data_IF_064486471875
#
_entry.id   IF_064486471875
#
_cell.length_a   1.000
_cell.length_b   1.000
_cell.length_c   1.000
_cell.angle_alpha   90.00
_cell.angle_beta   90.00
_cell.angle_gamma   90.00
#
_symmetry.space_group_name_H-M   'P 1'
#
loop_
_entity.id
_entity.type
_entity.pdbx_description
1 polymer ?
#
# COMPACT_ATOMS: atom_id res chain seq x y z
N UNK A 1 -6.17 -6.87 -51.54
CA UNK A 1 -6.85 -5.74 -51.69
C UNK A 1 -7.81 -5.33 -51.13
N UNK A 2 -8.03 -4.94 -50.41
CA UNK A 2 -7.89 -3.69 -49.44
C UNK A 2 -7.45 -3.87 -48.57
N UNK A 3 -6.72 -3.13 -47.24
CA UNK A 3 -6.21 -1.97 -47.03
C UNK A 3 -7.16 -0.87 -46.93
N UNK A 4 -7.48 -0.29 -45.84
CA UNK A 4 -7.20 0.61 -45.05
C UNK A 4 -6.63 1.05 -43.88
N UNK A 5 -5.85 1.85 -43.42
CA UNK A 5 -4.45 1.66 -41.97
C UNK A 5 -4.90 2.98 -41.77
N UNK A 6 -4.43 3.63 -40.77
CA UNK A 6 -3.76 4.81 -39.88
C UNK A 6 -4.83 6.30 -39.68
N UNK A 7 -5.16 6.38 -38.30
CA UNK A 7 -3.76 7.26 -37.74
C UNK A 7 -3.73 7.74 -36.28
N UNK A 8 -2.96 7.61 -35.52
CA UNK A 8 -3.22 7.52 -34.10
C UNK A 8 -3.61 9.49 -33.75
N UNK A 9 -3.75 8.89 -32.46
CA UNK A 9 -3.70 10.12 -31.10
C UNK A 9 -3.54 10.93 -31.01
N UNK A 10 -3.91 12.44 -30.16
CA UNK A 10 -3.15 13.00 -29.37
C UNK A 10 -4.40 13.11 -28.32
N UNK A 11 -3.88 12.71 -26.58
CA UNK A 11 -4.61 13.21 -25.41
C UNK A 11 -5.16 13.83 -25.25
N UNK A 12 -6.30 14.52 -24.02
CA UNK A 12 -5.82 15.29 -22.79
C UNK A 12 -7.52 16.03 -22.79
N UNK A 13 -8.18 15.87 -21.65
CA UNK A 13 -9.24 16.54 -21.23
C UNK A 13 -10.00 15.23 -20.32
N UNK A 14 -9.70 14.68 -19.31
CA UNK A 14 -9.95 15.58 -18.25
C UNK A 14 -11.33 15.09 -17.06
N UNK A 15 -11.37 14.62 -16.19
CA UNK A 15 -12.67 13.89 -15.22
C UNK A 15 -13.47 12.66 -15.82
N UNK A 16 -13.37 12.01 -15.39
CA UNK A 16 -13.39 11.64 -13.44
C UNK A 16 -12.36 10.23 -13.32
N UNK A 17 -12.02 9.99 -12.42
CA UNK A 17 -11.35 9.90 -10.96
C UNK A 17 -12.67 9.25 -10.42
N UNK A 18 -12.31 7.97 -9.55
CA UNK A 18 -13.16 7.13 -8.76
C UNK A 18 -13.42 5.93 -9.31
N UNK A 19 -13.50 4.88 -9.05
CA UNK A 19 -13.32 4.23 -7.69
C UNK A 19 -11.80 3.32 -7.97
N UNK A 20 -10.52 3.18 -7.46
CA UNK A 20 -9.89 2.07 -6.59
C UNK A 20 -10.64 1.98 -5.09
N UNK A 21 -11.14 0.29 -5.09
CA UNK A 21 -11.17 -0.22 -4.01
C UNK A 21 -12.12 -1.34 -4.42
N UNK A 22 -11.15 -2.48 -4.52
CA UNK A 22 -11.60 -4.06 -4.73
C UNK A 22 -12.90 -3.80 -3.03
N UNK A 23 -13.93 -4.06 -3.68
CA UNK A 23 -14.74 -4.52 -2.41
C UNK A 23 -14.47 -6.13 -2.42
N UNK A 24 -13.84 -5.99 -0.89
CA UNK A 24 -13.68 -7.88 -0.41
C UNK A 24 -14.92 -8.24 -0.61
N UNK A 25 -14.94 -9.33 -1.25
CA UNK A 25 -15.81 -10.32 -1.65
C UNK A 25 -17.30 -10.56 -1.17
N UNK A 26 -17.68 -9.63 -1.33
CA UNK A 26 -19.53 -10.36 -1.19
C UNK A 26 -19.85 -11.60 -1.59
N UNK A 27 -19.61 -12.41 -0.96
CA UNK A 27 -20.39 -14.06 -1.70
C UNK A 27 -22.14 -13.72 -1.70
N UNK A 28 -22.45 -13.47 -2.68
CA UNK A 28 -23.82 -13.32 -3.63
C UNK A 28 -24.50 -14.48 -3.02
N UNK A 29 -25.08 -15.14 -1.64
CA UNK A 29 -25.80 -16.07 -1.59
C UNK A 29 -27.33 -15.65 -2.54
N UNK A 30 -27.77 -16.62 -3.21
CA UNK A 30 -28.65 -16.49 -3.94
C UNK A 30 -30.24 -16.47 -3.67
N UNK A 31 -29.66 -16.30 -2.50
CA UNK A 31 -31.48 -16.49 -1.39
C UNK A 31 -31.41 -15.81 -0.45
N UNK A 32 -30.35 -14.41 -0.45
CA UNK A 32 -30.38 -13.61 0.74
C UNK A 32 -31.98 -12.86 1.00
N UNK A 33 -32.04 -12.87 2.08
CA UNK A 33 -33.68 -12.66 2.78
C UNK A 33 -33.53 -11.25 3.67
N UNK A 34 -32.57 -10.84 3.84
CA UNK A 34 -32.06 -9.77 4.50
C UNK A 34 -30.80 -9.14 3.72
N UNK A 35 -30.32 -7.94 3.54
CA UNK A 35 -29.11 -7.38 3.16
C UNK A 35 -29.08 -6.05 4.07
N UNK A 36 -27.93 -6.09 4.70
CA UNK A 36 -27.30 -5.48 5.54
C UNK A 36 -26.04 -5.13 5.18
N UNK A 37 -26.15 -3.41 5.64
CA UNK A 37 -25.01 -2.58 5.18
C UNK A 37 -24.43 -1.69 6.35
N UNK A 38 -23.26 -1.39 6.52
CA UNK A 38 -22.97 -0.56 7.58
C UNK A 38 -21.63 0.24 6.59
N UNK A 39 -22.00 1.86 7.03
CA UNK A 39 -20.75 2.58 6.90
C UNK A 39 -20.17 3.22 8.15
N UNK A 40 -18.84 3.49 8.31
CA UNK A 40 -18.07 3.73 9.46
C UNK A 40 -18.07 5.48 8.67
N UNK A 41 -18.15 6.42 9.58
CA UNK A 41 -18.40 7.79 9.26
C UNK A 41 -16.73 8.31 8.87
N UNK A 42 -16.30 9.51 7.87
CA UNK A 42 -15.06 9.85 7.54
C UNK A 42 -13.95 10.48 9.32
N UNK A 43 -14.85 10.46 9.90
CA UNK A 43 -14.07 10.86 11.69
C UNK A 43 -13.48 9.64 12.32
N UNK A 44 -14.31 8.24 11.70
CA UNK A 44 -13.83 7.15 12.36
C UNK A 44 -12.88 6.39 11.77
N UNK A 45 -12.74 6.83 10.00
CA UNK A 45 -12.05 5.67 9.20
C UNK A 45 -10.62 6.48 8.68
N UNK A 46 -10.63 7.77 8.82
CA UNK A 46 -9.38 8.39 8.44
C UNK A 46 -8.68 9.26 10.31
N UNK A 47 -9.41 8.69 11.03
CA UNK A 47 -8.85 8.85 12.26
C UNK A 47 -7.23 8.46 12.97
N UNK A 48 -6.54 8.79 13.26
CA UNK A 48 -5.06 8.28 13.55
C UNK A 48 -5.57 8.46 15.08
N UNK A 49 -6.55 8.87 15.94
CA UNK A 49 -7.19 8.97 17.38
C UNK A 49 -8.35 8.85 17.64
N UNK A 50 -9.19 8.34 18.20
CA UNK A 50 -10.51 8.15 18.56
C UNK A 50 -10.87 8.59 19.93
N UNK A 51 -11.05 9.99 19.34
CA UNK A 51 -10.87 10.64 20.78
C UNK A 51 -12.62 10.28 21.61
N UNK A 52 -12.65 10.04 22.81
CA UNK A 52 -13.61 9.89 23.68
C UNK A 52 -14.78 10.57 23.63
N UNK A 53 -14.23 12.09 23.68
CA UNK A 53 -14.93 13.55 23.03
C UNK A 53 -15.98 13.47 21.55
N UNK A 54 -14.62 12.85 20.63
CA UNK A 54 -15.51 12.34 19.00
C UNK A 54 -16.17 11.20 19.28
N UNK A 55 -16.10 10.70 20.21
CA UNK A 55 -17.17 9.46 20.36
C UNK A 55 -18.73 9.81 21.02
N UNK A 56 -19.05 11.55 21.26
CA UNK A 56 -19.53 12.24 21.38
C UNK A 56 -21.03 11.59 22.45
N UNK A 57 -20.95 11.57 24.21
CA UNK A 57 -22.02 11.25 25.09
C UNK A 57 -22.40 12.57 25.27
N UNK A 58 -23.38 13.50 25.01
CA UNK A 58 -23.67 14.52 25.83
C UNK A 58 -24.45 13.77 26.36
N UNK A 59 -25.04 14.65 27.61
CA UNK A 59 -26.10 13.83 28.71
C UNK A 59 -27.03 13.63 28.54
N UNK A 60 -27.57 14.04 27.33
CA UNK A 60 -28.87 13.29 26.60
C UNK A 60 -28.53 11.87 25.55
N UNK A 61 -27.50 11.65 25.70
CA UNK A 61 -27.21 10.42 24.98
C UNK A 61 -27.26 10.37 23.42
N UNK A 62 -27.63 11.95 22.81
CA UNK A 62 -26.98 11.91 21.72
C UNK A 62 -25.81 12.64 21.53
N UNK A 63 -24.96 11.63 20.40
CA UNK A 63 -23.75 12.38 19.55
C UNK A 63 -23.63 12.33 18.12
N UNK A 64 -22.50 12.92 17.21
CA UNK A 64 -22.40 12.69 16.02
C UNK A 64 -22.55 11.10 15.84
N UNK A 65 -22.99 11.40 14.25
CA UNK A 65 -23.70 9.82 13.68
C UNK A 65 -21.93 9.72 13.62
N UNK A 66 -21.41 8.64 13.85
CA UNK A 66 -20.47 7.74 13.62
C UNK A 66 -20.21 6.28 12.82
N UNK A 67 -21.44 5.61 13.07
CA UNK A 67 -21.69 4.75 12.20
C UNK A 67 -23.03 4.27 11.91
N UNK A 68 -23.16 4.50 10.34
CA UNK A 68 -24.62 4.34 9.96
C UNK A 68 -24.88 3.28 9.00
N UNK A 69 -26.19 2.73 8.37
CA UNK A 69 -26.38 1.52 7.65
C UNK A 69 -27.80 1.51 7.30
N UNK A 70 -27.86 0.14 6.58
CA UNK A 70 -29.40 0.18 6.17
C UNK A 70 -29.82 -1.85 6.40
N UNK A 71 -31.08 -2.12 6.74
CA UNK A 71 -31.39 -2.90 6.85
C UNK A 71 -32.71 -2.80 5.41
N UNK A 72 -32.26 -4.08 4.92
CA UNK A 72 -33.25 -3.96 3.59
C UNK A 72 -33.74 -5.14 3.61
N UNK A 73 -35.46 -5.25 3.53
CA UNK A 73 -36.07 -6.71 2.54
C UNK A 73 -36.05 -7.06 1.52
N UNK A 74 -34.80 -8.21 1.26
CA UNK A 74 -35.08 -8.61 -0.26
C UNK A 74 -36.03 -9.29 -0.81
N UNK A 75 -36.87 -9.67 0.01
CA UNK A 75 -38.36 -10.58 -0.45
C UNK A 75 -39.63 -9.19 -0.66
N UNK A 76 -40.54 -9.80 -1.43
CA UNK A 76 -41.60 -9.38 -1.71
C UNK A 76 -42.52 -9.93 -0.98
N UNK A 77 -42.47 -10.35 0.03
CA UNK A 77 -43.13 -10.76 1.36
C UNK A 77 -42.92 -10.06 2.74
N UNK A 78 -43.79 -10.19 3.73
CA UNK A 78 -43.38 -9.13 4.92
C UNK A 78 -42.26 -10.15 5.54
N UNK A 79 -41.40 -10.44 6.12
CA UNK A 79 -40.36 -10.56 6.83
C UNK A 79 -40.61 -10.26 8.46
N UNK A 80 -40.99 -10.96 9.20
CA UNK A 80 -41.58 -10.70 10.36
C UNK A 80 -40.14 -11.79 11.47
N UNK A 81 -40.76 -11.13 12.95
CA UNK A 81 -40.12 -11.79 14.12
C UNK A 81 -38.15 -11.58 13.47
N UNK A 82 -37.43 -10.46 13.01
CA UNK A 82 -36.25 -9.82 13.09
C UNK A 82 -36.17 -9.72 14.36
N UNK A 83 -34.83 -9.27 14.83
CA UNK A 83 -34.16 -8.99 15.87
C UNK A 83 -32.55 -8.52 15.87
N UNK A 84 -32.11 -7.65 16.06
CA UNK A 84 -30.61 -6.94 15.82
C UNK A 84 -29.60 -7.34 16.97
N UNK A 85 -28.15 -7.67 16.82
CA UNK A 85 -27.63 -7.95 17.60
C UNK A 85 -26.38 -7.29 17.24
N UNK A 86 -25.63 -5.95 17.90
CA UNK A 86 -24.49 -5.70 17.74
C UNK A 86 -23.44 -5.75 18.55
N UNK A 87 -22.14 -6.21 18.12
CA UNK A 87 -21.05 -6.56 19.37
C UNK A 87 -20.01 -5.06 17.99
N UNK A 88 -18.85 -5.07 19.39
CA UNK A 88 -17.87 -4.01 19.15
C UNK A 88 -16.98 -5.34 19.81
N UNK A 89 -15.54 -5.21 19.17
CA UNK A 89 -14.89 -6.02 19.12
C UNK A 89 -13.51 -5.02 19.39
N UNK A 90 -12.46 -4.93 20.57
CA UNK A 90 -11.12 -4.44 20.42
C UNK A 90 -10.14 -5.73 19.94
N UNK A 91 -9.24 -5.35 19.02
CA UNK A 91 -8.38 -6.88 18.56
C UNK A 91 -7.61 -7.26 19.66
N UNK A 92 -7.44 -6.53 20.90
CA UNK A 92 -6.08 -6.94 22.15
C UNK A 92 -7.09 -7.58 23.07
N UNK A 93 -8.33 -7.07 22.94
CA UNK A 93 -9.20 -7.14 24.13
C UNK A 93 -9.97 -8.33 23.86
N UNK A 94 -10.49 -8.38 22.79
CA UNK A 94 -11.97 -9.07 22.25
C UNK A 94 -13.11 -8.30 22.50
N UNK A 95 -14.30 -9.05 22.91
CA UNK A 95 -15.45 -8.45 22.58
C UNK A 95 -15.82 -7.63 23.74
N UNK A 96 -15.74 -6.43 23.50
CA UNK A 96 -15.79 -4.95 24.29
C UNK A 96 -17.52 -4.48 25.08
N UNK A 97 -18.00 -4.83 23.26
CA UNK A 97 -19.98 -3.90 23.67
C UNK A 97 -20.32 -5.36 23.21
N UNK A 98 -21.49 -5.79 23.19
CA UNK A 98 -22.61 -6.35 23.18
C UNK A 98 -24.03 -6.42 23.48
N UNK A 99 -24.96 -5.59 22.42
CA UNK A 99 -26.00 -5.15 22.93
C UNK A 99 -27.45 -5.76 21.77
N UNK A 100 -27.94 -6.75 22.16
CA UNK A 100 -29.36 -7.30 21.38
C UNK A 100 -30.24 -7.17 21.92
N UNK A 101 -31.51 -7.10 20.37
CA UNK A 101 -32.62 -6.23 20.93
C UNK A 101 -33.52 -7.51 21.96
N UNK A 102 -34.54 -7.00 22.49
CA UNK A 102 -35.64 -7.83 23.66
C UNK A 102 -36.02 -9.18 22.53
N UNK A 103 -36.25 -10.00 23.09
CA UNK A 103 -36.96 -11.32 22.47
C UNK A 103 -38.31 -10.51 22.58
N UNK A 104 -38.93 -10.22 23.46
CA UNK A 104 -40.58 -9.52 23.61
C UNK A 104 -40.66 -8.56 22.76
N UNK A 105 -39.87 -7.88 22.02
CA UNK A 105 -39.95 -6.67 21.07
C UNK A 105 -39.29 -7.10 19.71
N UNK A 106 -39.55 -8.15 19.01
CA UNK A 106 -39.58 -8.17 17.54
C UNK A 106 -39.27 -7.09 16.67
N UNK A 107 -39.45 -6.81 15.10
CA UNK A 107 -39.01 -5.68 14.27
C UNK A 107 -39.42 -7.08 13.17
N UNK A 108 -40.71 -6.09 12.22
CA UNK A 108 -40.81 -6.75 11.06
C UNK A 108 -40.73 -5.43 9.91
N UNK A 109 -40.03 -6.19 8.48
CA UNK A 109 -40.18 -5.22 7.47
C UNK A 109 -41.02 -5.83 6.26
N UNK A 110 -41.53 -4.66 5.96
CA UNK A 110 -42.52 -4.16 4.73
C UNK A 110 -41.89 -4.96 3.50
N UNK A 111 -42.17 -5.78 2.38
CA UNK A 111 -41.78 -6.20 1.12
C UNK A 111 -40.91 -5.20 0.52
N UNK A 112 -39.66 -5.45 0.05
CA UNK A 112 -38.55 -4.52 -0.41
C UNK A 112 -38.40 -2.98 0.61
N UNK A 113 -38.78 -2.95 1.94
CA UNK A 113 -38.30 -2.39 2.69
C UNK A 113 -37.27 -1.75 3.01
N UNK A 114 -36.66 -0.80 3.02
CA UNK A 114 -35.52 0.10 3.53
C UNK A 114 -35.37 0.56 4.42
N UNK A 115 -34.70 0.42 5.76
CA UNK A 115 -34.60 1.21 6.80
C UNK A 115 -32.89 2.00 6.73
N UNK A 116 -33.21 3.07 7.14
CA UNK A 116 -31.79 3.40 7.66
C UNK A 116 -31.64 3.17 9.47
N UNK A 117 -30.41 3.14 9.65
CA UNK A 117 -30.46 2.91 10.53
C UNK A 117 -28.62 3.82 11.43
N UNK A 118 -28.56 4.43 12.37
CA UNK A 118 -26.92 4.93 13.07
C UNK A 118 -27.20 4.48 14.75
N UNK A 119 -25.90 4.78 15.06
CA UNK A 119 -25.63 4.99 16.10
C UNK A 119 -26.34 5.71 17.11
N UNK A 120 -27.40 6.49 17.06
CA UNK A 120 -28.24 7.41 18.05
C UNK A 120 -29.48 7.18 17.64
N UNK A 121 -30.16 6.41 16.49
CA UNK A 121 -31.30 5.43 16.44
C UNK A 121 -31.85 4.52 16.77
N UNK A 122 -30.70 3.99 17.68
CA UNK A 122 -30.40 2.52 18.56
C UNK A 122 -31.04 3.33 19.95
N UNK A 123 -31.85 4.02 20.16
CA UNK A 123 -32.39 4.70 21.62
C UNK A 123 -33.97 4.25 21.92
N UNK A 124 -34.72 4.66 22.97
CA UNK A 124 -36.03 3.96 23.67
C UNK A 124 -36.90 5.15 22.38
N UNK A 125 -36.73 6.19 21.85
CA UNK A 125 -37.34 5.91 20.36
C UNK A 125 -37.77 5.69 19.04
N UNK A 126 -37.56 4.89 19.18
CA UNK A 126 -37.74 3.24 17.64
C UNK A 126 -36.98 3.55 16.82
N UNK A 127 -37.16 2.91 16.05
CA UNK A 127 -35.87 3.16 14.18
C UNK A 127 -37.26 3.46 13.43
N UNK A 128 -36.32 4.63 12.86
CA UNK A 128 -37.49 5.50 11.83
C UNK A 128 -37.60 5.04 10.65
N UNK A 129 -39.26 4.32 10.40
CA UNK A 129 -39.47 3.20 9.31
C UNK A 129 -39.92 2.13 10.14
N UNK A 130 -39.37 1.41 11.16
CA UNK A 130 -39.95 0.30 11.80
C UNK A 130 -41.56 0.76 13.00
N UNK A 131 -42.38 0.70 13.03
CA UNK A 131 -43.40 1.00 13.61
C UNK A 131 -43.33 0.14 14.53
N UNK A 132 -42.69 -1.05 15.07
CA UNK A 132 -42.64 -2.14 16.24
C UNK A 132 -41.88 -0.81 17.14
N UNK A 133 -41.37 -0.99 18.45
CA UNK A 133 -40.91 -0.08 19.26
C UNK A 133 -39.85 -1.73 19.09
N UNK A 134 -38.66 -1.08 19.18
CA UNK A 134 -37.23 -2.23 19.42
C UNK A 134 -36.81 -1.77 20.49
N UNK A 135 -36.38 -2.54 21.12
CA UNK A 135 -35.96 -2.36 22.58
C UNK A 135 -34.61 -3.27 23.04
N UNK A 136 -33.58 -2.68 23.50
CA UNK A 136 -32.21 -3.55 23.57
C UNK A 136 -31.70 -4.09 25.21
N UNK A 137 -31.03 -5.32 25.26
CA UNK A 137 -30.35 -5.03 26.22
C UNK A 137 -28.84 -5.49 25.85
N UNK A 138 -28.46 -5.32 27.28
CA UNK A 138 -26.41 -5.16 27.15
C UNK A 138 -25.85 -4.14 27.57
N UNK A 139 -24.74 -3.96 27.15
CA UNK A 139 -23.87 -3.16 27.12
C UNK A 139 -22.58 -3.28 27.48
N UNK A 140 -21.49 -2.82 27.79
CA UNK A 140 -19.92 -3.40 28.35
C UNK A 140 -19.70 -5.14 28.63
N UNK A 141 -19.72 -5.21 27.88
CA UNK A 141 -19.14 -7.39 28.38
C UNK A 141 -18.00 -7.00 29.54
N UNK A 142 -17.89 -8.13 30.33
CA UNK A 142 -16.95 -8.07 31.36
C UNK A 142 -15.49 -7.65 30.78
N UNK A 143 -14.95 -7.82 29.77
CA UNK A 143 -13.86 -7.72 28.95
C UNK A 143 -14.04 -5.71 28.80
N UNK A 144 -15.43 -5.42 28.28
CA UNK A 144 -15.47 -4.30 27.97
C UNK A 144 -15.17 -3.01 29.64
N UNK A 145 -16.09 -3.48 30.33
CA UNK A 145 -15.34 -3.30 31.28
C UNK A 145 -14.08 -3.12 31.92
N UNK A 146 -13.54 -3.90 31.65
CA UNK A 146 -11.97 -3.49 32.07
C UNK A 146 -11.06 -2.99 31.49
N UNK A 147 -11.52 -2.83 30.19
CA UNK A 147 -10.76 -2.13 29.23
C UNK A 147 -11.23 -0.74 29.21
N UNK A 148 -12.61 -0.12 30.03
CA UNK A 148 -12.93 1.13 30.28
C UNK A 148 -11.87 1.46 31.50
N UNK A 149 -12.26 0.19 32.19
CA UNK A 149 -11.32 0.54 32.99
C UNK A 149 -10.41 0.68 32.98
N UNK A 150 -9.10 0.30 32.02
CA UNK A 150 -7.54 0.30 32.20
C UNK A 150 -7.46 1.42 31.05
N UNK A 151 -8.38 2.20 30.91
CA UNK A 151 -8.31 3.69 30.01
C UNK A 151 -7.99 4.75 31.04
N UNK A 152 -7.93 4.65 32.66
CA UNK A 152 -6.88 5.60 33.51
C UNK A 152 -7.60 6.96 33.21
N UNK A 153 -8.68 7.54 32.70
CA UNK A 153 -8.63 8.58 32.69
C UNK A 153 -8.33 9.35 31.33
N UNK A 154 -8.15 8.79 30.38
CA UNK A 154 -7.55 8.89 29.23
C UNK A 154 -8.71 9.43 28.27
N UNK A 155 -8.38 10.78 27.69
CA UNK A 155 -9.69 10.97 26.59
C UNK A 155 -9.82 10.32 24.98
N UNK A 156 -8.69 9.40 25.13
CA UNK A 156 -8.80 8.53 23.92
C UNK A 156 -8.51 7.29 23.98
N UNK A 157 -9.29 6.44 22.45
CA UNK A 157 -9.18 5.10 22.43
C UNK A 157 -7.99 4.30 22.74
N UNK A 158 -7.12 3.61 23.31
CA UNK A 158 -5.78 2.82 22.62
C UNK A 158 -5.54 2.58 21.38
N UNK A 159 -4.66 2.33 20.59
CA UNK A 159 -4.00 1.58 19.61
C UNK A 159 -4.69 0.52 19.62
N UNK A 160 -5.50 0.03 19.04
CA UNK A 160 -6.28 -1.18 17.95
C UNK A 160 -6.94 -0.91 16.93
N UNK A 161 -7.23 -2.62 16.36
CA UNK A 161 -8.17 -2.63 15.61
C UNK A 161 -9.91 -2.74 15.91
N UNK A 162 -10.66 -2.13 15.92
CA UNK A 162 -11.56 -1.61 16.69
C UNK A 162 -12.28 -2.51 15.58
N UNK A 163 -13.49 -3.53 15.56
CA UNK A 163 -14.56 -3.59 15.22
C UNK A 163 -16.03 -3.96 15.54
N UNK A 164 -16.74 -3.26 14.50
CA UNK A 164 -18.61 -3.25 14.97
C UNK A 164 -19.00 -4.27 13.71
N UNK A 165 -19.39 -5.52 14.27
CA UNK A 165 -20.62 -6.18 14.13
C UNK A 165 -22.04 -6.01 14.01
N UNK A 166 -22.81 -6.61 13.35
CA UNK A 166 -24.31 -6.33 12.93
C UNK A 166 -24.97 -7.08 12.61
N UNK A 167 -25.72 -8.00 13.32
CA UNK A 167 -26.29 -9.32 13.22
C UNK A 167 -27.72 -9.22 13.37
N UNK A 168 -28.27 -9.35 12.00
CA UNK A 168 -30.24 -9.42 11.64
C UNK A 168 -30.12 -10.82 12.27
N UNK A 169 -31.04 -11.68 13.10
CA UNK A 169 -31.15 -13.15 13.17
C UNK A 169 -33.44 -13.14 13.55
N UNK A 170 -33.54 -14.64 13.29
CA UNK A 170 -34.70 -14.61 13.74
C UNK A 170 -34.36 -16.14 14.71
N UNK A 171 -35.53 -15.73 15.60
CA UNK A 171 -35.90 -16.86 16.32
C UNK A 171 -36.62 -18.10 15.97
N UNK A 172 -36.34 -19.17 15.55
CA UNK A 172 -37.06 -20.29 14.79
C UNK A 172 -37.53 -21.34 16.12
N UNK A 173 -38.71 -21.55 16.11
CA UNK A 173 -39.63 -22.51 17.43
C UNK A 173 -38.86 -24.23 17.11
N UNK A 174 -38.26 -24.65 15.88
CA UNK A 174 -37.60 -26.00 15.79
C UNK A 174 -36.04 -25.75 15.44
N UNK A 175 -35.38 -24.94 15.40
CA UNK A 175 -33.69 -24.84 15.19
C UNK A 175 -33.49 -23.51 16.25
N UNK A 176 -33.91 -23.00 16.90
CA UNK A 176 -33.82 -21.77 17.42
C UNK A 176 -33.36 -20.63 16.62
N UNK A 177 -31.39 -19.58 17.36
CA UNK A 177 -31.60 -18.66 16.77
C UNK A 177 -30.73 -18.74 15.10
N UNK A 178 -31.87 -18.01 14.27
CA UNK A 178 -30.58 -18.00 12.48
C UNK A 178 -30.13 -17.07 12.18
N UNK A 179 -29.21 -16.63 11.75
CA UNK A 179 -29.05 -15.57 11.54
C UNK A 179 -28.79 -15.27 10.15
N UNK A 180 -29.76 -14.32 9.69
CA UNK A 180 -30.47 -13.84 8.36
C UNK A 180 -28.57 -12.97 7.66
N UNK A 181 -28.56 -12.44 8.61
CA UNK A 181 -27.40 -11.30 7.91
C UNK A 181 -26.37 -10.82 8.52
N UNK A 182 -25.40 -10.81 8.51
CA UNK A 182 -24.06 -10.35 9.06
C UNK A 182 -23.50 -9.06 7.99
N UNK A 183 -23.02 -8.38 9.15
CA UNK A 183 -21.82 -7.31 8.49
C UNK A 183 -20.93 -6.98 9.54
N UNK A 184 -19.40 -6.53 8.79
CA UNK A 184 -18.48 -6.22 9.88
C UNK A 184 -17.44 -4.83 9.59
N UNK A 185 -17.78 -3.92 9.60
CA UNK A 185 -16.78 -2.71 9.47
C UNK A 185 -15.83 -2.60 10.97
N UNK A 186 -14.67 -2.36 10.60
CA UNK A 186 -13.46 -2.14 10.96
C UNK A 186 -13.10 -0.47 11.03
N UNK A 187 -12.29 -0.11 12.13
CA UNK A 187 -11.88 0.85 12.94
C UNK A 187 -10.45 0.94 13.41
N UNK A 188 -9.56 1.90 13.01
CA UNK A 188 -8.33 1.79 13.59
C UNK A 188 -7.82 0.80 12.33
N UNK A 189 -6.18 0.33 12.69
CA UNK A 189 -5.30 -0.21 11.73
C UNK A 189 -4.59 0.48 10.67
N UNK A 190 -4.47 2.06 10.08
CA UNK A 190 -3.88 1.90 9.57
C UNK A 190 -2.22 2.15 9.66
N UNK A 191 -1.58 1.04 10.79
CA UNK A 191 -0.26 1.07 11.28
C UNK A 191 -0.23 -0.10 11.78
N UNK A 192 0.42 -1.51 11.71
CA UNK A 192 0.74 -2.67 12.37
C UNK A 192 1.04 -2.25 13.79
N UNK A 193 0.03 -3.40 14.32
CA UNK A 193 0.00 -3.23 15.91
C UNK A 193 1.06 -4.47 16.11
N UNK A 194 2.34 -4.17 16.46
CA UNK A 194 3.26 -5.71 16.51
C UNK A 194 3.82 -4.70 18.12
N UNK A 195 4.54 -5.38 18.71
CA UNK A 195 5.59 -5.06 19.89
C UNK A 195 6.95 -5.24 19.36
N UNK A 196 7.46 -5.51 18.09
CA UNK A 196 8.72 -5.63 17.28
C UNK A 196 8.39 -5.64 15.76
N UNK A 197 8.44 -4.61 14.93
CA UNK A 197 9.14 -5.44 13.68
C UNK A 197 10.38 -5.67 13.19
N UNK A 198 10.49 -6.78 12.92
CA UNK A 198 11.66 -7.13 12.22
C UNK A 198 12.31 -7.05 11.31
N UNK A 199 13.66 -6.55 10.52
CA UNK A 199 13.71 -5.87 8.85
C UNK A 199 14.90 -7.11 8.75
N UNK A 200 15.14 -8.17 8.00
CA UNK A 200 15.83 -8.63 7.58
C UNK A 200 16.52 -8.61 5.50
N UNK A 201 17.27 -6.90 5.67
CA UNK A 201 17.55 -6.41 4.24
C UNK A 201 18.86 -7.38 3.78
N UNK A 202 18.68 -7.76 2.29
CA UNK A 202 18.74 -8.58 1.97
C UNK A 202 19.51 -8.45 0.34
N UNK A 203 19.40 -7.12 -0.32
CA UNK A 203 20.41 -6.54 -1.09
C UNK A 203 19.81 -5.00 -1.90
N UNK A 204 20.37 -4.12 -1.89
CA UNK A 204 22.28 -4.12 -2.20
C UNK A 204 23.23 -3.62 -0.96
N UNK A 205 24.54 -4.37 -1.03
CA UNK A 205 25.32 -4.17 -0.39
C UNK A 205 24.99 -5.03 1.19
N UNK A 206 25.61 -4.51 2.49
CA UNK A 206 25.47 -4.99 3.42
C UNK A 206 25.84 -4.14 4.63
N UNK A 207 25.76 -4.43 5.66
CA UNK A 207 26.17 -3.40 6.98
C UNK A 207 27.47 -2.68 6.21
N UNK A 208 27.51 -1.64 7.03
CA UNK A 208 28.17 -0.31 6.29
C UNK A 208 29.84 -0.32 6.57
N UNK A 209 30.26 -1.45 7.33
CA UNK A 209 31.95 -1.97 6.93
C UNK A 209 32.26 -2.87 6.35
N UNK A 210 31.19 -3.54 5.57
CA UNK A 210 31.27 -4.67 4.99
C UNK A 210 31.84 -4.19 3.55
N UNK A 211 32.14 -2.95 2.88
CA UNK A 211 32.58 -2.23 1.68
C UNK A 211 32.46 -3.22 0.56
N UNK A 212 30.97 -3.34 0.36
CA UNK A 212 30.31 -4.34 -1.22
C UNK A 212 30.16 -3.40 -1.97
N UNK A 213 30.98 -3.72 -3.09
CA UNK A 213 30.98 -3.22 -4.55
C UNK A 213 30.03 -3.68 -5.22
N UNK A 214 29.31 -3.07 -5.97
CA UNK A 214 28.04 -3.27 -7.04
C UNK A 214 28.56 -2.66 -8.51
N UNK A 215 28.11 -3.71 -9.33
CA UNK A 215 28.44 -2.77 -10.73
C UNK A 215 27.18 -2.61 -12.03
N UNK A 216 25.96 -2.75 -11.44
CA UNK A 216 25.09 -2.45 -11.77
C UNK A 216 24.30 -1.15 -11.08
N UNK A 217 24.09 -0.06 -11.85
CA UNK A 217 23.97 1.48 -11.39
C UNK A 217 22.39 1.50 -11.07
N UNK A 218 21.54 0.50 -11.32
CA UNK A 218 19.84 -0.13 -11.49
C UNK A 218 20.03 -1.09 -9.93
N UNK A 219 20.34 -0.91 -9.18
CA UNK A 219 20.02 -2.22 -8.14
C UNK A 219 18.57 -2.51 -7.65
N UNK A 220 18.43 -3.82 -7.63
CA UNK A 220 17.24 -3.81 -6.97
C UNK A 220 17.39 -4.28 -5.02
N UNK A 221 16.26 -3.34 -4.56
CA UNK A 221 16.74 -3.30 -3.16
C UNK A 221 15.44 -4.30 -2.62
N UNK A 222 16.20 -5.31 -2.14
CA UNK A 222 14.94 -5.83 -1.25
C UNK A 222 15.37 -6.59 0.52
N UNK A 223 14.74 -6.42 1.04
CA UNK A 223 14.13 -6.92 2.14
C UNK A 223 12.94 -8.64 2.51
N UNK A 224 13.29 -8.66 3.85
CA UNK A 224 11.93 -9.65 4.35
C UNK A 224 11.37 -9.02 5.77
N UNK A 225 10.30 -8.87 5.85
CA UNK A 225 9.54 -7.99 6.42
C UNK A 225 8.01 -8.09 6.55
N UNK A 226 7.46 -7.99 7.25
CA UNK A 226 5.74 -8.35 7.74
C UNK A 226 5.09 -8.01 6.81
N UNK A 227 4.63 -8.57 6.34
CA UNK A 227 3.35 -8.52 4.74
C UNK A 227 2.06 -7.48 5.39
N UNK A 228 1.89 -6.53 4.17
CA UNK A 228 1.12 -5.63 4.32
C UNK A 228 1.50 -4.54 5.02
N UNK A 229 2.47 -4.47 5.80
CA UNK A 229 3.15 -3.35 5.77
C UNK A 229 3.64 -2.45 5.11
N UNK A 230 3.67 -0.68 5.22
CA UNK A 230 4.27 0.08 4.20
C UNK A 230 5.96 0.41 4.65
N UNK A 231 6.63 0.22 4.16
CA UNK A 231 8.14 0.41 4.49
C UNK A 231 8.49 1.76 3.71
N UNK A 232 8.94 3.15 4.54
CA UNK A 232 9.77 4.15 4.08
C UNK A 232 11.28 3.49 3.62
N UNK A 233 11.75 3.66 2.26
CA UNK A 233 12.93 3.62 1.96
C UNK A 233 13.89 4.66 1.67
N UNK A 234 14.85 4.81 2.43
CA UNK A 234 15.63 5.99 2.15
C UNK A 234 17.16 5.17 1.97
N UNK A 235 17.59 5.99 0.74
CA UNK A 235 19.07 6.10 0.10
C UNK A 235 19.59 7.45 -0.16
N UNK A 236 20.77 7.25 -0.01
CA UNK A 236 21.73 9.09 0.59
C UNK A 236 23.02 8.55 0.07
N UNK A 237 23.84 9.43 -0.34
CA UNK A 237 24.53 9.15 -0.94
C UNK A 237 25.63 9.75 0.34
N UNK A 238 27.03 9.26 0.22
CA UNK A 238 27.84 9.64 1.25
C UNK A 238 28.69 10.66 0.97
N UNK A 239 29.04 11.22 1.84
CA UNK A 239 29.66 12.33 2.13
C UNK A 239 30.87 12.80 3.35
N UNK A 240 31.61 12.95 2.94
CA UNK A 240 33.29 12.91 3.38
C UNK A 240 33.00 13.71 5.03
N UNK A 241 31.88 14.55 5.03
CA UNK A 241 31.72 15.54 6.60
C UNK A 241 30.62 14.79 7.16
N UNK A 242 29.62 14.29 7.04
CA UNK A 242 28.86 13.70 7.79
C UNK A 242 28.69 12.07 7.55
N UNK A 243 28.21 11.42 9.09
CA UNK A 243 28.11 10.14 9.29
C UNK A 243 26.80 9.70 8.86
N UNK A 244 26.79 8.58 7.76
CA UNK A 244 25.60 7.71 7.27
C UNK A 244 24.38 8.04 8.41
N UNK A 245 24.64 7.87 9.29
CA UNK A 245 23.64 8.10 10.41
C UNK A 245 22.73 9.78 10.78
N UNK A 246 23.72 10.37 10.22
CA UNK A 246 23.32 11.95 10.55
C UNK A 246 22.72 12.45 9.08
N UNK A 247 23.20 11.16 8.21
CA UNK A 247 22.66 11.72 6.99
C UNK A 247 20.74 11.34 6.70
N UNK A 248 20.36 10.28 6.87
CA UNK A 248 19.96 9.43 6.99
C UNK A 248 17.96 10.10 8.02
N UNK A 249 18.80 10.51 9.23
CA UNK A 249 18.06 10.87 10.30
C UNK A 249 17.38 12.34 9.61
N UNK A 250 18.75 13.34 8.53
CA UNK A 250 17.97 14.00 8.78
C UNK A 250 17.17 14.25 7.22
N UNK A 251 17.46 12.84 6.07
CA UNK A 251 16.16 12.92 5.34
C UNK A 251 15.11 12.02 6.00
N UNK A 252 14.95 11.42 6.84
CA UNK A 252 14.25 11.07 7.61
C UNK A 252 12.98 12.21 8.23
N UNK A 253 13.83 13.11 8.69
CA UNK A 253 13.38 14.39 8.88
C UNK A 253 12.42 15.40 7.97
N UNK A 254 12.85 15.02 7.16
CA UNK A 254 12.40 15.87 5.94
C UNK A 254 10.70 15.27 5.53
N UNK A 255 9.65 16.09 4.56
CA UNK A 255 8.94 15.68 3.95
C UNK A 255 9.34 14.64 2.98
N UNK A 256 8.77 13.57 2.61
CA UNK A 256 8.76 13.19 1.33
C UNK A 256 8.14 13.62 -0.30
N UNK A 257 8.99 12.96 -1.48
CA UNK A 257 8.61 13.89 -2.63
C UNK A 257 6.99 13.60 -2.41
N UNK A 258 6.27 12.32 -2.34
CA UNK A 258 5.09 12.59 -2.20
C UNK A 258 3.98 12.80 -1.42
N UNK A 259 4.62 14.00 -0.82
CA UNK A 259 3.25 14.84 0.49
C UNK A 259 4.22 16.08 -0.06
N UNK A 260 4.85 16.24 -1.58
CA UNK A 260 4.88 17.66 -1.44
C UNK A 260 5.98 18.43 -0.98
N UNK A 261 7.27 17.34 -0.89
CA UNK A 261 8.46 17.45 -0.28
C UNK A 261 9.71 17.61 -1.38
N UNK A 262 10.50 16.92 -0.95
CA UNK A 262 11.25 17.58 -2.44
C UNK A 262 12.72 16.97 -1.90
N UNK A 263 13.62 16.03 -2.50
CA UNK A 263 14.90 15.39 -2.15
C UNK A 263 15.80 16.30 -1.26
N UNK A 264 16.54 16.03 -0.93
CA UNK A 264 17.99 17.17 -0.41
C UNK A 264 18.66 16.73 -1.23
N UNK A 265 19.79 17.43 -1.32
CA UNK A 265 21.22 17.29 -2.45
C UNK A 265 22.11 15.92 -2.40
N UNK A 266 21.71 15.44 -0.97
CA UNK A 266 22.53 13.98 -0.79
C UNK A 266 21.83 13.16 -0.87
N UNK A 267 20.30 13.26 -1.04
CA UNK A 267 19.34 11.96 -1.23
C UNK A 267 19.12 11.52 -2.27
N UNK A 268 19.59 10.28 -2.99
CA UNK A 268 18.98 9.55 -3.94
C UNK A 268 17.27 9.26 -4.27
N UNK A 269 16.79 9.05 -2.90
CA UNK A 269 15.87 8.44 -3.11
C UNK A 269 14.87 8.44 -1.59
N UNK A 270 14.13 8.81 -1.64
CA UNK A 270 12.84 8.42 -0.61
C UNK A 270 11.40 8.29 -1.14
N UNK A 271 10.96 7.30 -0.84
CA UNK A 271 9.76 6.24 -1.26
C UNK A 271 9.23 5.50 -0.33
N UNK A 272 7.74 5.60 -0.36
CA UNK A 272 7.11 4.59 0.76
C UNK A 272 6.44 3.38 -0.40
N UNK A 273 7.01 2.11 0.32
CA UNK A 273 6.63 1.15 -0.90
C UNK A 273 6.06 -0.54 0.58
N UNK A 274 4.58 -0.24 -0.49
CA UNK A 274 4.45 -1.25 -0.18
C UNK A 274 4.68 -2.82 -0.53
N UNK A 275 5.15 -3.97 0.02
CA UNK A 275 6.01 -5.16 -0.30
C UNK A 275 7.66 -5.58 0.02
N UNK A 276 8.29 -6.12 -0.45
CA UNK A 276 9.24 -6.64 0.01
C UNK A 276 10.79 -6.53 -0.99
N UNK A 277 10.56 -6.06 -2.16
CA UNK A 277 11.11 -5.20 -2.90
C UNK A 277 11.03 -4.20 -3.71
N UNK A 278 12.32 -3.39 -4.10
CA UNK A 278 11.89 -2.09 -4.92
C UNK A 278 13.15 -2.22 -5.41
N UNK A 279 12.76 -1.70 -7.01
CA UNK A 279 13.52 -1.28 -8.26
C UNK A 279 13.81 -0.19 -8.61
N UNK A 280 15.34 -0.10 -8.79
CA UNK A 280 15.92 1.29 -8.66
C UNK A 280 16.22 1.58 -9.88
N UNK A 281 16.26 2.83 -10.63
CA UNK A 281 15.69 4.35 -9.96
C UNK A 281 13.78 4.03 -10.29
N UNK A 282 13.47 4.67 -9.54
CA UNK A 282 11.69 4.94 -9.91
C UNK A 282 11.93 6.42 -10.32
N UNK A 283 10.53 6.24 -10.91
CA UNK A 283 10.12 8.44 -11.01
C UNK A 283 10.34 9.22 -9.78
N UNK A 284 11.30 9.96 -10.00
CA UNK A 284 11.83 10.72 -8.58
C UNK A 284 12.93 10.44 -8.41
N UNK A 285 13.60 9.62 -8.35
CA UNK A 285 14.79 8.98 -7.71
C UNK A 285 15.84 9.82 -8.54
N UNK A 286 17.02 9.76 -8.13
CA UNK A 286 18.43 10.75 -8.16
C UNK A 286 19.45 9.67 -9.03
N UNK A 287 20.04 9.66 -10.76
CA UNK A 287 21.31 8.25 -10.64
C UNK A 287 22.14 8.64 -9.55
N UNK A 288 22.31 7.11 -9.86
CA UNK A 288 23.70 6.43 -8.51
C UNK A 288 24.65 7.08 -9.49
N UNK A 289 25.89 7.67 -9.04
CA UNK A 289 27.04 8.04 -9.53
C UNK A 289 28.31 7.19 -9.31
N UNK A 290 29.08 6.67 -10.88
CA UNK A 290 29.90 5.81 -10.36
C UNK A 290 31.39 6.11 -9.58
N UNK A 291 32.10 5.46 -8.53
CA UNK A 291 32.94 5.30 -7.19
C UNK A 291 31.92 5.99 -6.02
N UNK A 292 31.24 6.37 -5.88
CA UNK A 292 29.98 6.93 -4.85
C UNK A 292 29.58 5.43 -4.04
N UNK A 293 29.53 5.67 -2.49
CA UNK A 293 28.82 5.15 -1.90
C UNK A 293 27.91 5.36 -1.58
N UNK A 294 26.82 4.55 -1.11
CA UNK A 294 25.87 4.69 -0.69
C UNK A 294 25.02 3.84 0.17
N UNK A 295 23.86 4.93 1.09
CA UNK A 295 23.41 4.24 2.32
C UNK A 295 21.90 4.01 2.60
N UNK A 296 21.50 3.24 2.79
CA UNK A 296 19.68 2.81 2.46
C UNK A 296 19.92 2.44 3.97
N UNK A 297 18.20 2.68 4.28
CA UNK A 297 17.76 2.07 5.84
C UNK A 297 15.86 2.29 5.31
N UNK A 298 15.78 1.15 5.82
CA UNK A 298 14.11 1.21 5.61
C UNK A 298 13.81 1.36 7.33
N UNK A 299 12.27 2.11 6.89
CA UNK A 299 11.83 2.87 8.25
C UNK A 299 10.13 2.39 8.13
N UNK A 300 9.65 2.08 9.19
CA UNK A 300 8.03 1.69 9.39
C UNK A 300 7.96 2.53 10.26
N UNK A 301 6.56 3.28 10.43
CA UNK A 301 5.64 3.60 12.20
C UNK A 301 5.60 2.33 12.44
N UNK A 302 5.40 1.94 13.82
CA UNK A 302 4.86 0.99 14.80
C UNK A 302 3.96 1.40 15.56
N UNK A 303 2.39 0.49 16.20
CA UNK A 303 2.01 1.20 17.27
C UNK A 303 2.43 0.86 18.44
N UNK A 304 3.09 1.17 19.73
CA UNK A 304 3.67 0.87 20.81
C UNK A 304 2.83 0.98 21.89
N UNK A 305 2.29 0.44 22.27
CA UNK A 305 0.66 1.02 23.17
C UNK A 305 -0.15 2.20 22.76
N UNK A 306 0.36 3.01 23.45
CA UNK A 306 -0.25 4.91 22.68
C UNK A 306 0.65 5.26 22.06
N UNK A 307 1.51 5.32 22.05
CA UNK A 307 2.52 5.88 21.29
C UNK A 307 2.67 5.37 19.77
N UNK A 308 3.05 6.18 19.07
CA UNK A 308 3.90 5.73 17.68
C UNK A 308 5.30 5.36 17.97
N UNK A 309 6.29 4.24 17.71
CA UNK A 309 7.34 4.54 17.60
C UNK A 309 8.02 4.38 15.74
N UNK A 310 8.87 4.71 15.86
CA UNK A 310 9.93 4.49 14.17
C UNK A 310 10.55 3.55 14.40
N UNK A 311 10.27 2.40 13.76
CA UNK A 311 11.14 1.25 13.86
C UNK A 311 12.48 1.51 12.97
N UNK A 312 13.73 1.04 12.37
CA UNK A 312 14.71 1.19 11.52
C UNK A 312 15.04 0.31 11.57
N UNK A 313 15.73 -0.29 10.42
CA UNK A 313 16.46 -1.42 9.83
C UNK A 313 18.00 -0.49 10.13
N UNK A 314 18.97 -2.13 10.44
CA UNK A 314 20.21 -1.09 9.97
C UNK A 314 20.79 -0.43 8.78
N UNK A 315 21.81 -0.12 8.67
CA UNK A 315 22.09 1.23 7.74
C UNK A 315 23.16 0.26 7.10
N UNK A 316 22.64 -0.05 5.70
CA UNK A 316 23.18 -1.01 4.80
C UNK A 316 23.98 -0.08 3.90
N UNK A 317 25.51 -0.11 3.24
CA UNK A 317 25.80 0.77 2.03
C UNK A 317 26.49 -0.10 1.33
N UNK A 318 26.64 0.40 -0.07
CA UNK A 318 26.95 -0.78 -0.71
C UNK A 318 27.64 1.13 -1.96
N UNK A 319 29.00 -0.28 -2.48
CA UNK A 319 29.76 1.61 -3.15
C UNK A 319 29.43 1.13 -5.35
N UNK A 320 29.17 2.19 -5.69
CA UNK A 320 29.22 1.94 -6.83
C UNK A 320 30.36 2.12 -7.90
N UNK A 321 31.21 0.68 -8.04
CA UNK A 321 32.32 0.52 -8.58
C UNK A 321 32.48 1.69 -9.65
N UNK A 322 33.58 2.17 -9.95
CA UNK A 322 33.63 2.67 -11.14
C UNK A 322 34.27 1.84 -12.50
N UNK A 323 33.50 1.92 -13.49
CA UNK A 323 33.86 1.10 -14.44
C UNK A 323 35.63 1.26 -14.96
N UNK A 324 35.77 0.17 -14.68
CA UNK A 324 37.72 -0.05 -14.60
C UNK A 324 37.80 0.42 -15.97
N UNK A 325 38.51 1.73 -15.59
CA UNK A 325 39.67 2.38 -17.18
C UNK A 325 40.52 1.73 -17.62
N UNK A 326 40.38 0.17 -17.16
CA UNK A 326 41.16 -0.03 -17.36
C UNK A 326 41.39 -0.45 -19.25
N UNK A 327 41.32 -0.44 -20.07
CA UNK A 327 41.31 -0.74 -21.60
C UNK A 327 41.77 -2.23 -21.80
N UNK A 328 40.51 -2.94 -21.30
CA UNK A 328 40.18 -4.48 -21.42
C UNK A 328 39.96 -4.41 -22.89
N UNK A 329 40.78 -4.61 -24.27
CA UNK A 329 39.90 -4.22 -25.38
C UNK A 329 38.69 -4.77 -25.95
N UNK A 330 37.87 -4.56 -25.91
CA UNK A 330 36.38 -5.32 -26.06
C UNK A 330 36.18 -6.34 -26.92
N UNK A 331 36.60 -7.60 -26.39
CA UNK A 331 36.22 -8.89 -27.38
C UNK A 331 35.20 -8.77 -28.09
N UNK A 332 35.07 -8.37 -29.16
CA UNK A 332 33.64 -8.18 -30.31
C UNK A 332 33.44 -9.70 -30.80
N UNK A 333 32.50 -10.37 -30.18
CA UNK A 333 32.43 -11.64 -30.95
C UNK A 333 31.71 -11.37 -32.83
N UNK A 334 31.91 -12.58 -32.86
CA UNK A 334 32.07 -12.64 -34.70
C UNK A 334 30.14 -12.04 -35.17
N UNK A 335 28.91 -12.21 -34.00
CA UNK A 335 28.01 -12.00 -33.77
C UNK A 335 28.04 -10.28 -33.70
N UNK A 336 28.92 -9.98 -32.60
CA UNK A 336 28.92 -8.40 -32.40
C UNK A 336 29.44 -7.32 -33.90
N UNK A 337 30.31 -8.32 -33.94
CA UNK A 337 31.11 -7.85 -35.65
C UNK A 337 29.91 -7.29 -36.53
N UNK A 338 29.50 -8.69 -37.45
CA UNK A 338 28.08 -8.59 -38.29
C UNK A 338 27.47 -7.51 -38.09
N UNK A 339 26.89 -7.38 -36.86
CA UNK A 339 25.89 -6.39 -35.96
C UNK A 339 26.59 -4.71 -36.44
N UNK A 340 27.47 -4.37 -36.04
CA UNK A 340 27.88 -3.48 -36.05
C UNK A 340 28.14 -2.90 -37.68
N UNK A 341 28.53 -4.14 -38.43
CA UNK A 341 28.60 -3.87 -40.00
C UNK A 341 27.53 -3.81 -40.30
N UNK A 342 26.44 -4.31 -39.72
CA UNK A 342 25.11 -3.60 -40.40
C UNK A 342 24.69 -2.59 -39.60
N UNK A 343 25.14 -1.58 -38.54
CA UNK A 343 24.72 -0.53 -38.24
C UNK A 343 25.62 0.46 -39.00
N UNK A 344 26.91 0.57 -39.10
CA UNK A 344 27.96 1.31 -39.50
C UNK A 344 28.03 1.10 -41.44
N UNK A 345 27.82 -0.14 -41.63
CA UNK A 345 28.38 -0.40 -43.11
C UNK A 345 29.53 -0.83 -42.97
N UNK A 346 29.32 -1.96 -44.07
CA UNK A 346 31.30 -2.65 -43.75
C UNK A 346 32.34 -2.09 -44.53
N UNK A 347 31.77 -1.36 -45.48
CA UNK A 347 33.08 -0.26 -45.45
C UNK A 347 33.46 0.57 -44.88
N UNK A 348 32.56 1.14 -43.96
CA UNK A 348 32.80 2.17 -42.79
C UNK A 348 33.87 1.33 -41.40
N UNK A 349 33.50 0.43 -41.34
CA UNK A 349 33.82 -0.56 -40.45
C UNK A 349 35.01 -1.01 -40.49
N UNK A 350 35.60 -1.77 -41.65
CA UNK A 350 36.53 -2.30 -42.09
C UNK A 350 38.10 -0.58 -42.18
N UNK A 351 37.27 0.10 -42.71
CA UNK A 351 38.34 1.48 -43.04
C UNK A 351 38.73 2.01 -41.21
N UNK A 352 38.10 2.21 -40.24
CA UNK A 352 37.85 2.30 -38.88
C UNK A 352 39.39 0.81 -38.13
N UNK A 353 39.06 -0.40 -38.51
CA UNK A 353 40.09 -1.32 -38.18
C UNK A 353 41.30 -0.78 -38.84
N UNK A 354 41.31 -0.99 -39.87
CA UNK A 354 42.55 -0.86 -40.73
C UNK A 354 43.33 0.65 -40.32
N UNK A 355 42.85 1.07 -39.90
CA UNK A 355 43.19 2.79 -39.64
C UNK A 355 44.02 2.26 -38.27
N UNK A 356 43.71 1.76 -37.43
CA UNK A 356 44.09 1.16 -36.00
C UNK A 356 43.39 1.80 -34.72
N UNK A 357 41.93 1.87 -34.90
CA UNK A 357 41.01 2.20 -33.94
C UNK A 357 40.21 1.08 -33.31
N UNK A 358 39.88 0.73 -32.09
CA UNK A 358 38.92 -0.24 -31.59
C UNK A 358 38.14 0.34 -30.93
N UNK A 359 37.12 -0.69 -31.07
CA UNK A 359 35.42 -0.32 -30.33
C UNK A 359 36.20 -0.14 -28.90
N UNK A 360 35.65 0.89 -28.43
CA UNK A 360 35.84 1.47 -26.61
C UNK A 360 34.21 1.57 -26.07
N UNK A 361 33.83 2.46 -26.96
CA UNK A 361 32.49 3.02 -26.08
C UNK A 361 31.27 3.13 -27.64
N UNK A 362 29.49 2.83 -27.09
CA UNK A 362 29.01 3.87 -27.76
C UNK A 362 27.97 4.04 -26.97
N UNK A 363 27.19 5.14 -27.75
CA UNK A 363 26.52 6.44 -27.45
C UNK A 363 24.91 6.05 -27.41
N UNK A 364 23.78 6.05 -26.50
CA UNK A 364 22.06 5.65 -26.83
C UNK A 364 21.19 6.71 -26.05
N UNK A 365 20.96 7.30 -26.60
CA UNK A 365 19.87 8.24 -25.99
C UNK A 365 21.10 9.36 -24.65
N UNK A 366 21.74 9.39 -25.09
CA UNK A 366 23.08 10.36 -24.13
C UNK A 366 23.55 9.57 -23.29
N UNK A 367 23.22 8.22 -23.03
CA UNK A 367 24.16 7.46 -21.64
C UNK A 367 25.10 6.76 -22.84
N UNK A 368 26.54 7.41 -22.31
CA UNK A 368 27.85 6.28 -23.04
C UNK A 368 28.18 4.52 -22.42
N UNK A 369 27.79 3.74 -23.13
CA UNK A 369 28.27 2.48 -22.32
C UNK A 369 30.08 1.71 -22.96
N UNK A 370 30.70 1.19 -22.19
CA UNK A 370 32.03 0.55 -22.49
C UNK A 370 32.07 -0.37 -22.01
N UNK A 371 33.15 -1.26 -22.28
CA UNK A 371 33.57 -2.36 -21.32
C UNK A 371 32.83 -3.53 -21.31
N UNK A 372 32.14 -4.26 -20.69
CA UNK A 372 31.58 -5.60 -20.45
C UNK A 372 30.18 -5.20 -20.53
N UNK A 373 29.32 -3.96 -20.12
CA UNK A 373 28.43 -3.32 -20.60
C UNK A 373 27.85 -2.88 -21.63
N UNK A 374 29.52 -2.71 -22.75
CA UNK A 374 28.69 -2.29 -23.71
C UNK A 374 29.15 -3.42 -24.86
N UNK A 375 29.31 -4.66 -24.42
CA UNK A 375 28.96 -5.71 -24.67
C UNK A 375 27.62 -6.50 -24.24
N UNK A 376 27.27 -6.29 -23.29
CA UNK A 376 25.62 -6.93 -22.90
C UNK A 376 24.81 -6.03 -24.36
N UNK A 377 24.79 -4.74 -23.81
CA UNK A 377 23.97 -3.78 -24.37
C UNK A 377 24.28 -4.18 -25.88
N UNK A 378 24.91 -3.96 -26.38
CA UNK A 378 25.10 -4.43 -28.18
C UNK A 378 24.34 -5.96 -28.33
N UNK A 379 24.70 -6.68 -27.16
CA UNK A 379 24.02 -8.02 -27.64
C UNK A 379 22.57 -8.62 -27.34
N UNK A 380 22.01 -7.50 -26.61
CA UNK A 380 20.57 -6.93 -26.09
C UNK A 380 19.82 -6.01 -27.54
N UNK A 381 20.59 -5.51 -28.19
CA UNK A 381 20.46 -4.62 -29.23
C UNK A 381 19.97 -4.95 -30.28
N UNK A 382 20.81 -6.06 -30.80
CA UNK A 382 21.05 -6.96 -31.80
C UNK A 382 20.14 -7.90 -31.44
N UNK A 383 19.80 -8.56 -30.30
CA UNK A 383 18.88 -9.23 -30.41
C UNK A 383 17.08 -8.85 -31.23
N UNK A 384 17.37 -7.40 -30.56
CA UNK A 384 16.18 -6.31 -31.00
C UNK A 384 15.93 -6.09 -32.11
N UNK A 385 16.88 -6.21 -33.25
CA UNK A 385 17.36 -5.70 -34.77
C UNK A 385 16.93 -7.15 -35.26
N UNK A 386 17.31 -8.57 -34.93
CA UNK A 386 17.08 -9.61 -35.67
C UNK A 386 15.89 -10.15 -35.28
N UNK A 387 15.01 -9.81 -33.76
CA UNK A 387 13.73 -9.99 -33.59
C UNK A 387 12.64 -9.45 -34.40
N UNK A 388 13.21 -8.35 -35.05
CA UNK A 388 12.35 -6.98 -36.16
C UNK A 388 11.91 -6.01 -35.04
N UNK A 389 11.84 -5.39 -33.63
CA UNK A 389 11.29 -4.75 -32.41
C UNK A 389 12.05 -3.76 -32.71
N UNK A 390 13.80 -3.42 -33.51
CA UNK A 390 14.08 -2.14 -33.43
C UNK A 390 14.63 -2.50 -35.16
N UNK A 391 13.95 -1.29 -36.01
CA UNK A 391 14.42 -1.11 -37.67
C UNK A 391 15.15 -0.18 -37.69
N UNK A 392 16.58 -0.44 -38.30
CA UNK A 392 17.18 0.64 -38.51
C UNK A 392 16.60 1.23 -39.50
N UNK A 393 16.11 2.68 -39.44
CA UNK A 393 16.39 3.65 -40.54
C UNK A 393 17.74 3.91 -41.37
N UNK A 394 18.09 3.48 -41.93
CA UNK A 394 19.31 3.71 -43.06
C UNK A 394 19.41 5.49 -43.26
N UNK A 395 19.83 6.24 -42.51
CA UNK A 395 20.18 7.89 -42.54
C UNK A 395 21.01 7.75 -43.76
N UNK A 396 20.73 7.96 -44.82
CA UNK A 396 21.74 8.60 -46.16
C UNK A 396 22.72 9.85 -46.11
#
# INVERSE_FOLDING_TARGET
MYSLKVKKIPALLVLLAVFAFVPNKKIIAQNQIISLEIEVSDVLSNSQFIGLTNLGLDSEGRGPVLVSGFIQNEKNEVVSDLFLEIRVFAGKVGEIVNVISQPEFPFSLQPMQSVYVNNNTLSEDGVPGITERVKFDGGLTTEGDQFIESLDGSTTLPADIYSIEAIIFQNTNENGRVDLASVTAEIGGGVPVSESVDFFLRTPGDVTDANVEITNPYPQFSWEGEQGIEYRLLVVKGSDTDSPESLLQSARSSAPPADGGSLLQYENLDVEVVGESFQYPSSGAQPLEPGQTYYWQLSTSIQSGVNFEERTSEIWSFKLSEPETTDAPITITEETKKAIVNLVGNGRFENLLSSGYTFQSFQIDGVTYSGNQASIILAELLRKIETGEIVLSGGN
#
